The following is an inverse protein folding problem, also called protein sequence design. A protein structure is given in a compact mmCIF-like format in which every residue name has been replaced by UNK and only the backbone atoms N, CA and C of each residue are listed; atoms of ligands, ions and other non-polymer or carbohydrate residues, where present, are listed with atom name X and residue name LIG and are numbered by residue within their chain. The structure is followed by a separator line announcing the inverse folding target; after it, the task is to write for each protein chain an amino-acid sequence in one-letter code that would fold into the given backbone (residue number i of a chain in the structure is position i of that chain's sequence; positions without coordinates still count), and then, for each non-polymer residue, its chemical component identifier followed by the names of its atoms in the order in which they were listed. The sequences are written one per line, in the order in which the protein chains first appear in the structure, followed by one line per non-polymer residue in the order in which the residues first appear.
data_IF_767488904516
#
_entry.id   IF_767488904516
#
_cell.length_a   1.000
_cell.length_b   1.000
_cell.length_c   1.000
_cell.angle_alpha   90.00
_cell.angle_beta   90.00
_cell.angle_gamma   90.00
#
_symmetry.space_group_name_H-M   'P 1'
#
loop_
_entity.id
_entity.type
_entity.pdbx_description
1 polymer ?
#
# COMPACT_ATOMS: atom_id res chain seq x y z
N UNK A 1 22.09 5.08 -5.69
CA UNK A 1 22.40 5.14 -3.63
C UNK A 1 23.12 4.61 -2.87
N UNK A 2 24.01 3.36 -3.56
CA UNK A 2 24.96 2.72 -3.47
C UNK A 2 24.36 1.76 -2.35
N UNK A 3 23.49 1.30 -2.40
CA UNK A 3 22.56 0.37 -1.57
C UNK A 3 22.76 -1.25 -1.84
N UNK A 4 23.04 -1.93 -1.31
CA UNK A 4 22.90 -3.63 -1.66
C UNK A 4 21.14 -3.80 -1.71
N UNK A 5 20.61 -4.31 -2.73
CA UNK A 5 19.54 -4.37 -3.55
C UNK A 5 19.43 -6.21 -3.56
N UNK A 6 18.66 -7.17 -2.95
CA UNK A 6 18.47 -8.36 -3.16
C UNK A 6 17.01 -8.21 -3.81
N UNK A 7 16.66 -8.82 -4.59
CA UNK A 7 15.48 -9.04 -5.78
C UNK A 7 15.10 -10.53 -5.55
N UNK A 8 13.96 -10.46 -4.97
CA UNK A 8 12.99 -11.63 -4.72
C UNK A 8 11.31 -11.66 -5.50
N UNK A 9 11.64 -12.08 -6.88
CA UNK A 9 10.18 -12.85 -7.43
C UNK A 9 8.98 -13.48 -6.27
N UNK A 10 7.88 -12.48 -6.00
CA UNK A 10 7.09 -12.93 -5.50
C UNK A 10 5.49 -12.58 -5.81
N UNK A 11 4.61 -13.22 -5.89
CA UNK A 11 2.98 -13.20 -5.98
C UNK A 11 2.82 -13.29 -4.77
N UNK A 12 2.23 -11.70 -3.95
CA UNK A 12 1.64 -11.61 -2.81
C UNK A 12 0.13 -12.96 -2.43
N UNK A 13 -0.20 -12.87 -3.91
CA UNK A 13 -1.36 -13.73 -3.39
C UNK A 13 -1.14 -15.25 -3.47
N UNK A 14 0.10 -15.91 -3.28
CA UNK A 14 0.20 -17.34 -3.56
C UNK A 14 0.77 -17.51 -1.70
N UNK A 15 0.41 -17.93 -0.60
CA UNK A 15 0.57 -18.17 1.02
C UNK A 15 2.36 -18.85 0.67
N UNK A 16 2.08 -20.13 -0.36
CA UNK A 16 3.36 -20.76 -0.24
C UNK A 16 4.69 -19.99 -0.76
N UNK A 17 4.59 -19.12 -1.58
CA UNK A 17 5.33 -18.37 -2.14
C UNK A 17 5.94 -17.26 -1.17
N UNK A 18 4.60 -16.75 -0.72
CA UNK A 18 5.31 -15.45 0.27
C UNK A 18 6.18 -16.44 1.53
N UNK A 19 5.22 -17.30 2.30
CA UNK A 19 6.01 -17.87 3.24
C UNK A 19 7.63 -18.07 2.93
N UNK A 20 7.65 -19.27 1.87
CA UNK A 20 9.05 -19.70 1.55
C UNK A 20 10.12 -18.08 1.06
N UNK A 21 9.40 -17.48 0.22
CA UNK A 21 10.04 -15.98 0.28
C UNK A 21 10.79 -15.29 1.20
N UNK A 22 9.94 -14.88 2.80
CA UNK A 22 10.05 -14.68 4.04
C UNK A 22 10.99 -15.23 4.82
N UNK A 23 11.03 -16.59 4.49
CA UNK A 23 11.98 -17.32 5.12
C UNK A 23 13.57 -17.17 4.66
N UNK A 24 13.76 -17.87 2.90
CA UNK A 24 14.99 -16.92 2.30
C UNK A 24 15.08 -15.56 2.86
N UNK A 25 14.73 -14.74 3.04
CA UNK A 25 14.86 -13.38 3.09
C UNK A 25 15.20 -13.14 4.73
N UNK A 26 14.56 -13.68 5.66
CA UNK A 26 15.27 -14.08 7.08
C UNK A 26 16.27 -14.60 7.27
N UNK A 27 16.39 -15.64 6.34
CA UNK A 27 17.89 -16.50 6.45
C UNK A 27 18.77 -15.25 6.23
N UNK A 28 18.81 -14.96 4.79
CA UNK A 28 19.67 -14.23 4.12
C UNK A 28 20.35 -12.74 4.40
N UNK A 29 19.06 -12.06 4.95
CA UNK A 29 19.57 -10.44 5.53
C UNK A 29 19.10 -10.46 6.68
N UNK A 30 18.52 -10.89 7.43
CA UNK A 30 17.74 -11.07 8.78
C UNK A 30 16.72 -10.38 9.15
N UNK A 31 16.04 -10.29 10.20
CA UNK A 31 14.79 -9.39 10.73
C UNK A 31 14.83 -8.51 10.01
N UNK A 32 13.61 -7.36 9.01
CA UNK A 32 14.16 -6.06 8.36
C UNK A 32 13.52 -5.42 9.44
N UNK A 33 14.28 -4.08 9.43
CA UNK A 33 13.90 -2.96 10.91
C UNK A 33 12.94 -2.09 9.88
N UNK A 34 12.51 -2.26 8.83
CA UNK A 34 10.95 -1.40 7.62
C UNK A 34 10.96 -2.46 7.23
N UNK A 35 9.36 -2.95 7.11
CA UNK A 35 8.91 -3.77 6.23
C UNK A 35 7.47 -2.75 5.67
N UNK A 36 7.47 -2.49 4.28
CA UNK A 36 7.00 -1.82 3.32
C UNK A 36 6.13 -2.66 2.48
N UNK A 37 4.80 -2.73 3.17
CA UNK A 37 3.85 -3.05 2.44
C UNK A 37 3.00 -2.65 1.13
N UNK A 38 3.51 -2.29 -0.49
CA UNK A 38 3.32 -1.57 -1.26
C UNK A 38 2.30 -2.00 -2.19
N UNK A 39 2.78 -3.54 -2.55
CA UNK A 39 1.84 -4.46 -3.61
C UNK A 39 0.38 -3.84 -3.31
N UNK A 40 -0.29 -3.58 -4.30
CA UNK A 40 -1.47 -3.43 -4.49
C UNK A 40 -1.75 -2.85 -5.80
N UNK A 41 -2.84 -3.08 -6.58
CA UNK A 41 -3.44 -2.61 -7.72
C UNK A 41 -5.29 -2.33 -7.63
N UNK A 42 -5.82 -1.92 -8.66
CA UNK A 42 -7.02 -1.82 -9.19
C UNK A 42 -7.27 -2.25 -10.41
N UNK A 43 -9.03 -2.47 -10.51
CA UNK A 43 -8.96 -3.18 -11.87
C UNK A 43 -10.45 -2.26 -12.41
N UNK A 44 -10.69 -2.39 -13.10
CA UNK A 44 -11.71 -0.90 -13.76
C UNK A 44 -12.05 0.15 -12.95
N UNK A 45 -13.03 0.54 -13.86
CA UNK A 45 -13.88 1.83 -12.92
C UNK A 45 -15.17 1.85 -13.37
N UNK A 46 -15.99 0.48 -13.98
CA UNK A 46 -17.07 0.32 -14.03
C UNK A 46 -17.89 0.50 -13.03
N UNK A 47 -19.52 0.59 -13.42
CA UNK A 47 -20.04 0.13 -12.11
C UNK A 47 -19.73 -1.37 -11.69
N UNK A 48 -20.23 -1.49 -10.59
CA UNK A 48 -20.35 -2.80 -9.77
C UNK A 48 -20.75 -3.66 -10.32
N UNK A 49 -22.02 -3.29 -10.49
CA UNK A 49 -22.90 -4.37 -11.41
C UNK A 49 -22.17 -4.86 -12.40
N UNK A 50 -21.52 -4.57 -13.52
CA UNK A 50 -20.64 -4.85 -14.48
C UNK A 50 -19.60 -4.54 -14.12
N UNK A 51 -19.22 -5.42 -13.27
CA UNK A 51 -17.21 -5.23 -12.86
C UNK A 51 -17.14 -7.03 -13.24
N UNK A 52 -15.89 -7.37 -13.75
CA UNK A 52 -15.41 -8.42 -13.95
C UNK A 52 -15.43 -9.42 -12.71
N UNK A 53 -15.44 -10.66 -12.85
CA UNK A 53 -15.76 -11.15 -11.54
C UNK A 53 -13.87 -11.73 -11.10
N UNK A 54 -13.04 -12.42 -11.80
CA UNK A 54 -12.27 -11.82 -11.59
C UNK A 54 -11.05 -11.20 -11.45
N UNK A 55 -11.44 -9.18 -12.07
CA UNK A 55 -10.93 -8.26 -11.50
C UNK A 55 -11.23 -8.14 -10.17
N UNK A 56 -12.59 -8.17 -9.38
CA UNK A 56 -12.80 -8.18 -8.11
C UNK A 56 -11.54 -9.19 -7.49
N UNK A 57 -11.84 -10.20 -8.15
CA UNK A 57 -11.21 -11.32 -6.83
C UNK A 57 -9.30 -10.85 -6.65
N UNK A 58 -8.89 -10.61 -8.01
CA UNK A 58 -7.37 -10.40 -8.10
C UNK A 58 -7.14 -8.70 -7.42
N UNK A 59 -8.28 -7.69 -7.33
CA UNK A 59 -8.29 -7.02 -6.69
C UNK A 59 -8.62 -6.98 -4.89
N UNK A 60 -9.00 -8.05 -4.35
CA UNK A 60 -9.03 -8.46 -3.37
C UNK A 60 -7.92 -9.48 -2.82
N UNK A 61 -7.56 -10.19 -3.88
CA UNK A 61 -6.44 -10.89 -3.13
C UNK A 61 -4.45 -10.56 -3.00
N UNK A 62 -4.87 -9.86 -3.62
CA UNK A 62 -3.82 -8.81 -3.74
C UNK A 62 -3.59 -7.85 -2.52
N UNK A 63 -4.64 -6.59 -2.65
CA UNK A 63 -4.45 -5.79 -1.48
C UNK A 63 -5.26 -5.82 -0.15
N UNK A 64 -5.81 -7.30 0.34
CA UNK A 64 -5.96 -7.74 1.57
C UNK A 64 -5.14 -8.92 1.89
N UNK A 65 -5.66 -10.04 1.12
CA UNK A 65 -5.10 -10.86 1.28
C UNK A 65 -3.48 -11.40 1.17
N UNK A 66 -3.21 -10.49 -0.15
CA UNK A 66 -1.29 -10.07 0.07
C UNK A 66 -1.29 -9.47 0.93
N UNK A 67 -1.54 -8.19 1.86
CA UNK A 67 -0.65 -7.71 3.08
C UNK A 67 -1.01 -8.45 4.04
N UNK A 68 -2.03 -9.17 4.39
CA UNK A 68 -1.94 -10.45 5.38
C UNK A 68 -1.11 -11.07 5.29
N UNK A 69 -0.72 -12.34 4.56
CA UNK A 69 0.17 -13.00 4.32
C UNK A 69 1.72 -12.27 4.64
N UNK A 70 2.19 -11.38 4.19
CA UNK A 70 3.40 -10.83 4.28
C UNK A 70 3.44 -10.27 5.42
N UNK A 71 2.68 -9.40 6.02
CA UNK A 71 2.46 -9.08 7.22
C UNK A 71 2.66 -10.16 8.35
N UNK A 72 1.88 -11.24 8.40
CA UNK A 72 1.85 -12.84 9.13
C UNK A 72 3.16 -13.09 8.84
N UNK A 73 4.27 -12.90 7.76
CA UNK A 73 5.21 -13.85 7.81
C UNK A 73 6.37 -13.29 8.01
N UNK A 74 6.09 -11.82 8.42
CA UNK A 74 7.44 -10.73 8.83
C UNK A 74 7.13 -10.28 10.24
N UNK A 75 6.11 -10.29 11.01
CA UNK A 75 5.85 -9.62 12.06
C UNK A 75 6.05 -10.74 13.18
N UNK A 76 6.19 -11.86 13.07
CA UNK A 76 6.88 -12.46 14.24
C UNK A 76 8.34 -12.26 14.37
N UNK A 77 9.27 -12.43 13.80
CA UNK A 77 10.29 -12.36 13.61
C UNK A 77 10.84 -10.78 14.61
N UNK A 78 10.04 -9.89 13.77
CA UNK A 78 10.12 -8.52 14.32
C UNK A 78 9.61 -8.81 15.86
N UNK A 79 8.39 -9.47 16.06
CA UNK A 79 8.28 -9.40 18.02
C UNK A 79 9.25 -9.69 18.43
N UNK A 80 10.10 -10.94 17.92
CA UNK A 80 10.82 -11.51 18.46
C UNK A 80 12.06 -10.60 18.70
N UNK A 81 12.51 -9.81 17.76
CA UNK A 81 13.62 -8.85 18.41
C UNK A 81 13.38 -7.44 18.98
N UNK A 82 12.07 -7.20 19.31
CA UNK A 82 11.28 -6.16 19.84
C UNK A 82 11.52 -5.10 18.99
N UNK A 83 11.32 -4.90 17.84
CA UNK A 83 11.76 -3.59 17.36
C UNK A 83 11.38 -3.40 15.79
N UNK A 84 11.06 -2.53 15.19
CA UNK A 84 10.37 -2.39 13.75
C UNK A 84 9.52 -1.62 13.44
N UNK A 85 9.02 -1.38 12.01
CA UNK A 85 8.17 -0.78 11.90
C UNK A 85 7.69 -0.76 10.64
N UNK A 86 5.94 -0.82 10.32
CA UNK A 86 5.44 -1.75 9.00
C UNK A 86 4.54 -0.72 8.60
N UNK A 87 5.24 0.35 7.68
CA UNK A 87 4.15 0.69 6.67
C UNK A 87 3.24 0.28 5.70
N UNK A 88 2.31 0.73 5.67
CA UNK A 88 1.27 0.01 4.63
C UNK A 88 0.38 0.95 3.78
N UNK A 89 0.51 0.63 2.61
CA UNK A 89 -0.04 1.43 1.58
C UNK A 89 -0.96 1.71 1.55
N UNK A 90 -1.85 2.60 2.01
CA UNK A 90 -3.51 2.43 2.29
C UNK A 90 -3.88 3.59 0.89
N UNK A 91 -4.46 4.40 0.31
CA UNK A 91 -4.88 5.34 -0.42
C UNK A 91 -5.76 6.59 0.44
N UNK A 92 -6.03 7.47 0.05
CA UNK A 92 -7.43 7.95 0.00
C UNK A 92 -8.97 8.01 -0.50
N UNK A 93 -8.80 6.46 -0.84
CA UNK A 93 -10.22 5.85 -1.42
C UNK A 93 -10.08 4.98 -0.70
N UNK A 94 -9.48 4.40 1.11
CA UNK A 94 -9.46 3.95 1.38
C UNK A 94 -11.21 5.42 2.54
N UNK A 95 -10.45 6.28 2.60
CA UNK A 95 -11.44 7.37 3.06
C UNK A 95 -12.02 7.87 2.70
N UNK A 96 -12.74 8.12 1.20
CA UNK A 96 -13.49 8.84 0.20
C UNK A 96 -13.99 7.76 -0.85
N UNK A 97 -15.04 7.11 -0.90
CA UNK A 97 -15.21 6.47 -1.47
C UNK A 97 -15.92 6.77 -2.96
N UNK A 98 -16.21 6.37 -4.19
CA UNK A 98 -16.56 6.87 -5.72
C UNK A 98 -16.21 5.93 -6.51
N UNK A 99 -17.75 6.49 -7.03
CA UNK A 99 -18.04 5.51 -8.31
C UNK A 99 -17.64 4.64 -8.97
N UNK A 100 -17.72 3.64 -9.59
CA UNK A 100 -16.73 2.47 -10.42
C UNK A 100 -15.54 2.02 -9.68
N UNK A 101 -15.55 2.52 -8.18
CA UNK A 101 -14.27 2.03 -7.84
C UNK A 101 -14.79 1.25 -6.14
N UNK A 102 -15.85 0.53 -6.36
CA UNK A 102 -16.31 0.24 -4.61
C UNK A 102 -15.47 -0.98 -4.07
N UNK A 103 -15.20 -1.65 -4.80
CA UNK A 103 -14.22 -2.82 -4.80
C UNK A 103 -12.80 -2.12 -4.21
N UNK A 104 -12.30 -1.68 -5.10
CA UNK A 104 -10.66 -0.95 -4.67
C UNK A 104 -10.88 -0.05 -3.38
N UNK A 105 -12.15 0.85 -3.24
CA UNK A 105 -12.23 1.32 -2.12
C UNK A 105 -12.16 0.75 -0.60
N UNK A 106 -13.15 -0.25 -0.92
CA UNK A 106 -13.12 -1.23 0.07
C UNK A 106 -11.94 -2.24 0.00
N UNK A 107 -11.42 -2.38 -0.59
CA UNK A 107 -9.72 -2.92 -0.16
C UNK A 107 -8.89 -2.12 1.01
N UNK A 108 -8.77 -0.28 0.38
CA UNK A 108 -8.18 -0.04 0.98
C UNK A 108 -8.59 0.79 2.18
N UNK A 109 -9.80 0.81 2.68
CA UNK A 109 -10.86 0.77 3.92
C UNK A 109 -10.27 -0.21 4.59
N UNK A 110 -9.79 -1.60 4.01
CA UNK A 110 -9.63 -2.82 5.08
C UNK A 110 -8.18 -2.51 5.41
N UNK A 111 -7.28 -1.73 4.38
CA UNK A 111 -5.64 -1.74 5.07
C UNK A 111 -5.59 -0.94 6.47
N UNK A 112 -6.58 0.17 6.17
CA UNK A 112 -6.56 1.19 7.21
C UNK A 112 -6.84 0.77 8.48
N UNK A 113 -8.25 -0.27 8.29
CA UNK A 113 -8.71 -1.19 9.56
C UNK A 113 -7.35 -2.10 10.46
N UNK A 114 -7.12 -2.80 8.92
CA UNK A 114 -5.96 -3.81 9.29
C UNK A 114 -4.45 -3.45 10.12
N UNK A 115 -4.09 -1.94 9.67
CA UNK A 115 -3.65 -1.22 10.35
C UNK A 115 -3.14 -0.90 11.83
N UNK A 116 -4.64 -0.51 11.74
CA UNK A 116 -5.19 0.22 13.46
C UNK A 116 -4.89 -1.12 13.79
N UNK A 117 -5.40 -2.56 13.53
CA UNK A 117 -5.53 -3.35 14.47
C UNK A 117 -4.36 -4.09 15.12
N UNK A 118 -3.60 -4.39 13.90
CA UNK A 118 -1.96 -4.70 14.43
C UNK A 118 -1.39 -3.92 15.22
N UNK A 119 -1.64 -2.29 15.51
CA UNK A 119 -1.17 -1.19 16.09
C UNK A 119 -1.33 -1.71 17.52
N UNK A 120 -2.55 -2.06 17.60
CA UNK A 120 -3.16 -1.95 18.92
C UNK A 120 -2.45 -3.64 19.67
N UNK A 121 -2.44 -4.67 18.77
CA UNK A 121 -1.81 -6.30 18.75
C UNK A 121 -0.56 -5.72 19.57
N UNK A 122 0.21 -4.81 18.94
CA UNK A 122 1.77 -4.54 19.38
C UNK A 122 1.63 -3.46 20.13
N UNK A 123 1.11 -3.18 20.90
CA UNK A 123 0.99 -1.68 21.96
C UNK A 123 2.21 -2.33 23.18
N UNK A 124 2.28 -3.49 23.30
CA UNK A 124 4.01 -3.99 24.63
C UNK A 124 4.92 -3.91 24.03
N UNK A 125 5.10 -3.23 22.73
CA UNK A 125 6.61 -3.65 21.77
C UNK A 125 6.89 -2.57 20.85
N UNK A 126 8.33 -2.23 20.57
CA UNK A 126 8.57 -1.12 19.98
C UNK A 126 8.79 -1.61 18.72
N UNK A 127 7.54 -1.91 17.94
CA UNK A 127 7.31 -1.84 17.00
C UNK A 127 6.14 -0.60 16.51
N UNK A 128 6.74 0.04 15.32
CA UNK A 128 5.42 1.07 14.76
C UNK A 128 4.38 0.74 13.82
N UNK A 129 3.34 0.79 13.62
CA UNK A 129 2.73 0.51 12.58
C UNK A 129 1.90 1.94 11.94
N UNK A 130 2.28 2.47 10.47
CA UNK A 130 2.02 3.39 10.03
C UNK A 130 1.04 2.91 8.70
N UNK A 131 0.20 4.16 8.46
CA UNK A 131 -0.85 3.75 7.17
C UNK A 131 -0.09 5.68 6.29
N UNK A 132 0.49 4.90 4.92
CA UNK A 132 0.68 6.41 4.23
C UNK A 132 -0.90 6.02 3.39
N UNK A 133 -1.17 7.33 3.18
CA UNK A 133 -3.13 7.58 2.21
C UNK A 133 -2.77 8.07 1.23
N UNK A 134 -2.03 8.12 0.17
CA UNK A 134 -1.40 8.62 -1.31
C UNK A 134 -3.24 8.82 -1.93
N UNK A 135 -3.12 10.47 -2.28
CA UNK A 135 -4.06 10.83 -3.47
C UNK A 135 -3.58 10.19 -4.85
N UNK A 136 -3.70 11.07 -5.80
CA UNK A 136 -3.55 10.53 -7.35
C UNK A 136 -1.69 10.61 -7.18
N UNK A 137 -1.03 9.57 -7.61
CA UNK A 137 0.44 9.81 -7.70
C UNK A 137 0.11 9.05 -9.27
N UNK A 138 0.75 9.87 -9.90
CA UNK A 138 1.64 9.47 -11.19
C UNK A 138 2.66 8.22 -11.72
N UNK A 139 2.12 6.81 -11.77
CA UNK A 139 2.83 5.96 -11.72
C UNK A 139 1.93 4.80 -12.88
N UNK A 140 2.93 4.21 -13.07
CA UNK A 140 2.47 2.75 -13.91
C UNK A 140 0.74 2.41 -13.58
N UNK A 141 0.30 2.31 -12.11
CA UNK A 141 -1.20 1.75 -11.74
C UNK A 141 -1.98 2.38 -12.63
N UNK A 142 -2.65 2.92 -13.28
CA UNK A 142 -3.50 3.29 -14.24
C UNK A 142 -3.45 2.32 -15.03
N UNK A 143 -2.13 2.37 -15.84
CA UNK A 143 -2.17 1.08 -16.93
C UNK A 143 -2.88 -0.53 -16.50
N UNK A 144 -2.12 -0.50 -14.77
CA UNK A 144 -2.57 -1.80 -14.79
C UNK A 144 -3.75 -1.94 -14.46
N UNK A 145 -4.57 -0.76 -14.07
CA UNK A 145 -6.50 -0.12 -13.51
C UNK A 145 -7.04 -0.95 -14.93
N UNK A 146 -6.50 0.08 -16.50
CA UNK A 146 -7.27 -0.41 -17.49
C UNK A 146 -6.60 -1.44 -18.56
N UNK A 147 -5.91 -2.44 -18.25
CA UNK A 147 -5.53 -3.37 -18.34
C UNK A 147 -4.68 -3.65 -19.61
N UNK A 148 -4.01 -2.11 -19.75
CA UNK A 148 -2.75 -1.87 -20.78
C UNK A 148 -3.08 -0.59 -20.88
N UNK A 149 -4.29 -0.29 -21.13
CA UNK A 149 -5.04 1.12 -22.35
C UNK A 149 -4.28 2.56 -21.63
N UNK A 150 -3.06 2.70 -22.80
CA UNK A 150 -2.33 3.53 -21.57
C UNK A 150 -2.67 5.17 -22.25
N UNK A 151 -3.89 5.30 -23.56
CA UNK A 151 -4.62 6.19 -23.42
C UNK A 151 -5.52 7.15 -22.31
N UNK A 152 -6.37 5.69 -22.17
CA UNK A 152 -7.38 5.49 -20.65
C UNK A 152 -6.53 6.35 -19.51
N UNK A 153 -5.14 5.41 -19.19
CA UNK A 153 -4.52 5.78 -18.29
C UNK A 153 -4.04 7.20 -17.84
N UNK A 154 -3.42 7.82 -19.14
CA UNK A 154 -2.64 8.94 -19.10
C UNK A 154 -3.72 10.04 -18.87
N UNK A 155 -4.97 10.20 -19.14
CA UNK A 155 -6.11 11.01 -19.14
C UNK A 155 -6.55 11.38 -17.86
N UNK A 156 -6.34 10.17 -16.92
CA UNK A 156 -6.38 10.26 -15.08
C UNK A 156 -5.41 11.37 -14.66
N UNK A 157 -4.25 11.71 -15.55
CA UNK A 157 -3.38 12.70 -14.53
C UNK A 157 -3.28 13.87 -15.85
N UNK A 158 -4.46 14.13 -16.22
CA UNK A 158 -4.30 15.51 -17.81
C UNK A 158 -4.75 16.21 -16.58
N UNK A 159 -4.39 17.86 -16.66
CA UNK A 159 -4.88 18.68 -15.91
C UNK A 159 -4.09 19.04 -14.22
N UNK A 160 -3.20 17.76 -14.10
CA UNK A 160 -3.45 17.32 -12.74
C UNK A 160 -1.69 17.34 -12.53
N UNK A 161 -1.54 18.23 -11.59
CA UNK A 161 0.05 18.12 -11.05
C UNK A 161 0.26 17.57 -10.15
N UNK A 162 0.41 16.23 -10.28
CA UNK A 162 -0.28 14.62 -9.33
C UNK A 162 0.93 14.48 -8.89
N UNK A 163 1.45 14.03 -7.61
CA UNK A 163 1.99 13.21 -7.12
C UNK A 163 3.15 12.60 -7.97
N UNK A 164 4.61 12.10 -7.20
CA UNK A 164 5.20 11.14 -7.71
C UNK A 164 5.63 10.27 -6.55
N UNK A 165 6.01 9.16 -7.32
CA UNK A 165 6.91 8.31 -6.46
C UNK A 165 7.58 8.78 -5.09
N UNK A 166 8.40 9.49 -5.80
CA UNK A 166 9.02 9.77 -4.78
C UNK A 166 8.79 10.84 -3.60
N UNK A 167 7.66 11.70 -3.89
CA UNK A 167 7.04 12.37 -2.53
C UNK A 167 6.17 11.11 -1.71
N UNK A 168 5.86 9.97 -2.15
CA UNK A 168 5.79 8.93 -0.80
C UNK A 168 6.49 8.32 -0.51
N UNK A 169 7.95 8.16 -1.49
CA UNK A 169 9.19 7.93 -0.71
C UNK A 169 9.99 8.55 0.35
N UNK A 170 9.42 9.71 0.25
CA UNK A 170 10.06 11.13 1.21
C UNK A 170 9.10 11.15 2.64
N UNK A 171 7.79 10.97 2.47
CA UNK A 171 7.01 10.75 3.73
C UNK A 171 7.20 9.53 4.13
N UNK A 172 7.67 7.98 3.77
CA UNK A 172 8.17 6.95 4.13
C UNK A 172 9.13 7.21 4.83
N UNK A 173 10.06 8.04 4.50
CA UNK A 173 11.52 8.15 5.43
C UNK A 173 11.14 9.71 6.46
N UNK A 174 10.36 9.93 6.49
CA UNK A 174 9.83 10.84 7.62
C UNK A 174 9.65 9.99 8.55
N UNK A 175 8.62 9.42 8.54
CA UNK A 175 7.96 8.86 9.29
C UNK A 175 8.48 7.34 9.84
N UNK A 176 9.65 6.90 9.23
CA UNK A 176 10.58 6.19 9.57
C UNK A 176 11.55 6.38 10.30
N UNK A 177 12.15 7.71 10.43
CA UNK A 177 13.44 8.61 10.89
C UNK A 177 12.98 9.29 12.18
N UNK A 178 11.63 9.26 12.68
CA UNK A 178 10.91 9.74 13.83
C UNK A 178 11.42 8.92 15.28
N UNK A 179 12.20 9.66 16.35
CA UNK A 179 12.40 8.85 17.23
C UNK A 179 11.56 8.05 18.11
N UNK A 180 11.56 6.95 18.43
CA UNK A 180 11.01 5.77 19.26
C UNK A 180 9.57 6.40 20.07
N UNK A 181 9.61 7.38 20.62
CA UNK A 181 8.84 7.59 21.54
C UNK A 181 7.46 8.60 20.47
N UNK A 182 7.77 8.56 19.22
CA UNK A 182 6.41 9.10 18.08
C UNK A 182 6.21 8.40 17.29
N UNK A 183 5.21 7.81 16.66
CA UNK A 183 4.20 6.86 16.27
C UNK A 183 3.95 7.73 15.51
N UNK A 184 3.82 8.42 14.21
CA UNK A 184 2.98 8.60 12.85
C UNK A 184 2.00 7.66 12.79
N UNK A 185 1.09 7.44 12.87
CA UNK A 185 -0.14 6.37 12.38
C UNK A 185 -0.38 6.49 11.41
N UNK A 186 -1.38 7.70 10.58
CA UNK A 186 -1.63 8.04 9.73
C UNK A 186 -1.05 9.16 8.91
N UNK A 187 -1.24 9.06 7.83
CA UNK A 187 -0.65 9.90 6.73
C UNK A 187 -1.36 10.30 5.35
N UNK A 188 -2.23 11.25 5.25
CA UNK A 188 -2.92 11.27 4.25
C UNK A 188 -2.18 12.37 3.21
N UNK A 189 -2.05 12.05 1.86
CA UNK A 189 -1.21 13.20 1.33
C UNK A 189 -1.93 13.35 -0.04
N UNK A 190 -2.26 14.60 -0.66
CA UNK A 190 -2.73 15.02 -1.75
C UNK A 190 -1.89 15.04 -2.51
N UNK A 191 -2.14 15.77 -3.66
CA UNK A 191 -1.54 16.89 -4.95
C UNK A 191 -2.84 17.72 -4.65
N UNK A 192 -2.20 19.22 -4.51
CA UNK A 192 -2.51 20.42 -4.44
C UNK A 192 -3.83 20.82 -4.85
N UNK A 193 -4.31 20.47 -6.15
CA UNK A 193 -4.63 20.33 -6.65
C UNK A 193 -6.51 19.16 -6.34
N UNK A 194 -6.06 18.14 -5.12
CA UNK A 194 -7.19 17.76 -5.12
C UNK A 194 -7.98 17.75 -3.37
N UNK A 195 -8.94 17.72 -3.44
CA UNK A 195 -9.91 18.01 -1.96
C UNK A 195 -9.75 16.82 -1.37
N UNK A 196 -10.29 16.10 -2.18
CA UNK A 196 -10.97 13.99 -1.67
C UNK A 196 -10.42 13.32 -2.04
N UNK A 197 -10.45 12.39 -2.35
CA UNK A 197 -10.48 11.07 -2.99
C UNK A 197 -10.28 11.20 -4.25
N UNK A 198 -11.44 11.85 -4.93
CA UNK A 198 -12.05 12.11 -6.09
C UNK A 198 -12.40 13.55 -6.72
N UNK A 199 -12.12 13.87 -6.08
CA UNK A 199 -12.78 16.15 -6.33
C UNK A 199 -11.29 16.54 -6.78
N UNK A 200 -11.02 17.02 -7.88
CA UNK A 200 -9.78 17.56 -8.53
C UNK A 200 -10.37 18.75 -9.24
N UNK A 201 -9.76 19.66 -8.62
CA UNK A 201 -9.50 21.03 -9.48
C UNK A 201 -8.81 20.54 -11.39
N UNK A 202 -9.03 20.45 -12.32
CA UNK A 202 -7.79 20.41 -13.57
C UNK A 202 -7.78 21.87 -13.87
N UNK A 203 -6.67 22.27 -14.16
CA UNK A 203 -6.14 23.38 -14.77
C UNK A 203 -6.29 23.49 -16.52
#
# INVERSE_FOLDING_TARGET
YGVKVTPYPLDVRDRDAVQNTAGRCLSETGTPDVLVNDAGLARGLEPYSSNDVDDIIQTIDTNIKGLFLVTRAFLPAMLKRNTGHIINLGSTAGLYAYAGAAVYCSTKAAVKTFSDGIRIEVIDSDIKVTTIQPGIVETPFSEVRFHGDKERAAAVYEGIDALQAEDIADIIVLAVNRPMRVHISDIVIMANQQGTGFMVSKK
#
